data_IF_537511384577
#
_entry.id   IF_537511384577
#
_cell.length_a   1.000
_cell.length_b   1.000
_cell.length_c   1.000
_cell.angle_alpha   90.00
_cell.angle_beta   90.00
_cell.angle_gamma   90.00
#
_symmetry.space_group_name_H-M   'P 1'
#
loop_
_entity.id
_entity.type
_entity.pdbx_description
1 polymer ?
#
# COMPACT_ATOMS: atom_id res chain seq x y z
N UNK A 1 13.77 22.57 14.08
CA UNK A 1 12.26 22.96 12.92
C UNK A 1 12.23 22.78 11.81
N UNK A 2 13.51 22.60 10.95
CA UNK A 2 13.96 22.23 9.60
C UNK A 2 13.78 20.96 9.48
N UNK A 3 14.17 20.25 10.41
CA UNK A 3 14.13 18.67 10.10
C UNK A 3 12.91 17.61 10.13
N UNK A 4 11.55 18.33 10.83
CA UNK A 4 10.41 17.74 10.97
C UNK A 4 10.26 18.30 9.38
N UNK A 5 10.02 19.52 9.23
CA UNK A 5 9.42 19.93 7.58
C UNK A 5 9.94 19.04 6.94
N UNK A 6 11.61 18.79 6.47
CA UNK A 6 12.05 17.49 5.73
C UNK A 6 11.36 16.80 5.26
N UNK A 7 11.47 15.79 6.58
CA UNK A 7 10.88 14.48 7.05
C UNK A 7 9.44 14.17 6.68
N UNK A 8 8.60 15.43 6.82
CA UNK A 8 7.12 15.21 6.21
C UNK A 8 6.99 15.20 4.44
N UNK A 9 7.94 16.38 4.05
CA UNK A 9 8.10 16.18 2.52
C UNK A 9 8.42 15.47 1.97
N UNK A 10 9.45 14.46 2.71
CA UNK A 10 10.59 13.24 2.26
C UNK A 10 9.38 11.85 2.20
N UNK A 11 8.98 12.22 3.15
CA UNK A 11 7.43 11.11 3.33
C UNK A 11 6.43 11.08 2.22
N UNK A 12 6.19 12.00 2.39
CA UNK A 12 5.18 12.79 1.16
C UNK A 12 5.56 12.57 -0.45
N UNK A 13 6.62 12.95 -0.99
CA UNK A 13 7.22 12.83 -1.97
C UNK A 13 7.87 10.98 -2.02
N UNK A 14 7.68 10.02 -0.91
CA UNK A 14 7.91 8.98 -1.46
C UNK A 14 6.76 8.26 -1.39
N UNK A 15 5.48 8.52 -1.23
CA UNK A 15 4.10 8.55 -1.09
C UNK A 15 3.66 8.14 -2.86
N UNK A 16 4.02 9.77 -2.97
CA UNK A 16 3.55 9.72 -4.59
C UNK A 16 4.87 9.37 -5.61
N UNK A 17 6.12 9.00 -5.15
CA UNK A 17 6.94 8.04 -5.91
C UNK A 17 6.08 6.39 -6.26
N UNK A 18 5.92 5.92 -4.68
CA UNK A 18 5.18 4.77 -4.65
C UNK A 18 4.12 4.74 -5.68
N UNK A 19 2.80 5.70 -5.91
CA UNK A 19 2.10 6.05 -6.78
C UNK A 19 2.31 6.12 -8.18
N UNK A 20 3.40 6.95 -8.17
CA UNK A 20 3.57 6.96 -10.02
C UNK A 20 4.64 6.00 -10.32
N UNK A 21 4.98 5.24 -9.71
CA UNK A 21 5.48 3.58 -10.24
C UNK A 21 4.43 2.61 -10.29
N UNK A 22 3.24 2.66 -9.52
CA UNK A 22 2.11 2.06 -9.34
C UNK A 22 1.48 2.16 -10.96
N UNK A 23 1.12 3.24 -11.30
CA UNK A 23 0.51 3.81 -12.83
C UNK A 23 1.30 3.52 -13.56
N UNK A 24 3.10 3.87 -13.61
CA UNK A 24 4.00 3.05 -14.37
C UNK A 24 3.98 1.96 -15.05
N UNK A 25 3.61 0.84 -13.67
CA UNK A 25 3.33 -0.40 -14.45
C UNK A 25 2.28 -0.79 -14.74
N UNK A 26 1.43 0.02 -14.55
CA UNK A 26 -0.04 -0.49 -15.41
C UNK A 26 -0.16 0.10 -17.33
N UNK A 27 0.86 1.45 -17.02
CA UNK A 27 0.75 2.13 -18.29
C UNK A 27 2.14 0.97 -19.56
N UNK A 28 3.02 0.76 -18.57
CA UNK A 28 3.88 -0.40 -19.28
C UNK A 28 3.29 -1.55 -19.28
N UNK A 29 2.11 -2.08 -19.27
CA UNK A 29 1.78 -3.67 -19.54
C UNK A 29 0.71 -3.01 -20.63
N UNK A 30 -0.01 -1.83 -20.61
CA UNK A 30 -1.15 -1.83 -21.47
C UNK A 30 -0.49 -0.84 -22.85
N UNK A 31 0.88 -0.20 -22.87
CA UNK A 31 1.48 0.46 -23.66
C UNK A 31 2.10 -0.91 -24.39
N UNK A 32 2.85 -1.98 -23.66
CA UNK A 32 3.32 -2.80 -24.43
C UNK A 32 2.50 -4.13 -25.30
N UNK A 33 1.38 -3.70 -24.57
CA UNK A 33 -0.32 -4.88 -25.43
C UNK A 33 -0.57 -3.76 -26.20
N UNK A 34 -0.77 -3.04 -26.72
CA UNK A 34 -1.24 -1.88 -27.34
C UNK A 34 0.30 -1.69 -28.85
N UNK A 35 0.96 -1.70 -28.58
CA UNK A 35 2.34 -2.17 -29.22
C UNK A 35 2.83 -2.82 -29.65
N UNK A 36 2.28 -4.12 -29.48
CA UNK A 36 2.05 -5.69 -29.92
C UNK A 36 0.87 -5.69 -30.87
N UNK A 37 0.01 -4.94 -30.85
CA UNK A 37 -1.07 -5.08 -32.17
C UNK A 37 -0.40 -5.76 -33.10
N UNK A 38 0.47 -6.65 -33.29
CA UNK A 38 0.63 -7.82 -33.68
C UNK A 38 1.49 -9.26 -33.72
N UNK A 39 0.78 -9.24 -32.06
CA UNK A 39 0.48 -10.96 -31.75
C UNK A 39 -0.51 -11.13 -30.97
N UNK A 40 -1.06 -12.42 -31.05
CA UNK A 40 -2.10 -13.13 -30.29
C UNK A 40 -2.70 -12.70 -28.77
N UNK A 41 -3.99 -12.78 -28.81
CA UNK A 41 -5.04 -12.84 -27.74
C UNK A 41 -4.52 -13.54 -26.34
N UNK A 42 -3.02 -14.25 -26.14
CA UNK A 42 -2.19 -15.30 -25.17
C UNK A 42 -1.16 -13.89 -23.96
N UNK A 43 -1.40 -12.69 -24.98
CA UNK A 43 -0.36 -11.48 -23.92
C UNK A 43 -0.53 -10.87 -22.87
N UNK A 44 -1.92 -11.29 -22.30
CA UNK A 44 -2.74 -11.05 -21.07
C UNK A 44 -1.62 -12.12 -20.33
N UNK A 45 -0.79 -12.03 -19.58
CA UNK A 45 0.51 -12.88 -18.72
C UNK A 45 1.63 -13.04 -18.88
N UNK A 46 2.07 -12.98 -20.26
CA UNK A 46 3.91 -12.41 -20.25
C UNK A 46 4.42 -11.06 -19.85
N UNK A 47 4.76 -11.21 -17.78
CA UNK A 47 5.38 -10.01 -17.62
C UNK A 47 6.10 -9.64 -17.81
N UNK A 48 6.19 -8.18 -18.77
CA UNK A 48 7.24 -7.57 -18.99
C UNK A 48 8.37 -7.92 -17.72
N UNK A 49 9.36 -7.71 -17.96
CA UNK A 49 10.67 -7.50 -17.15
C UNK A 49 10.53 -6.15 -16.48
N UNK A 50 10.58 -5.19 -17.25
CA UNK A 50 9.76 -3.96 -16.55
C UNK A 50 8.54 -3.62 -15.85
N UNK A 51 7.61 -4.43 -16.21
CA UNK A 51 6.64 -4.40 -15.04
C UNK A 51 6.89 -4.81 -13.56
N UNK A 52 7.95 -5.90 -14.07
CA UNK A 52 8.17 -7.40 -12.63
C UNK A 52 8.93 -5.72 -11.98
N UNK A 53 9.78 -5.27 -12.42
CA UNK A 53 10.58 -4.17 -11.65
C UNK A 53 10.08 -2.86 -11.22
N UNK A 54 9.06 -2.38 -12.03
CA UNK A 54 7.96 -1.65 -11.53
C UNK A 54 7.30 -1.82 -10.19
N UNK A 55 6.85 -3.33 -10.25
CA UNK A 55 6.04 -3.71 -9.11
C UNK A 55 6.94 -4.02 -7.78
N UNK A 56 8.52 -4.36 -7.93
CA UNK A 56 8.88 -4.37 -6.88
C UNK A 56 10.02 -2.91 -6.47
N UNK A 57 10.01 -2.52 -6.95
CA UNK A 57 10.16 -0.73 -6.75
C UNK A 57 9.09 0.02 -6.06
N UNK A 58 7.34 -0.25 -6.96
CA UNK A 58 6.55 0.18 -5.54
C UNK A 58 6.28 -0.62 -4.64
N UNK A 59 6.69 -2.15 -4.36
CA UNK A 59 6.71 -2.43 -2.90
C UNK A 59 7.41 -2.40 -1.85
N UNK A 60 9.06 -1.49 -2.73
CA UNK A 60 9.87 -1.10 -2.25
C UNK A 60 10.10 0.01 -1.10
N UNK A 61 9.26 1.35 -2.16
CA UNK A 61 9.12 2.41 -1.85
C UNK A 61 7.70 2.38 -0.75
N UNK A 62 6.74 1.08 -0.66
CA UNK A 62 5.48 1.22 0.00
C UNK A 62 6.20 0.69 1.58
N UNK A 63 6.94 -0.04 1.29
CA UNK A 63 7.97 0.05 2.82
C UNK A 63 8.47 1.36 3.43
N UNK A 64 9.01 1.87 2.17
CA UNK A 64 9.80 3.19 2.46
C UNK A 64 9.18 4.25 3.12
N UNK A 65 7.82 4.70 2.93
CA UNK A 65 6.89 5.36 2.87
C UNK A 65 6.35 5.11 4.11
N UNK A 66 6.01 3.71 4.50
CA UNK A 66 4.98 3.63 6.36
C UNK A 66 5.92 3.42 7.14
N UNK A 67 7.55 3.02 6.53
CA UNK A 67 8.36 3.59 7.57
C UNK A 67 8.50 5.20 8.17
N UNK A 68 8.78 5.58 7.05
CA UNK A 68 8.64 7.47 7.49
C UNK A 68 7.30 7.81 8.09
N UNK A 69 6.17 6.77 7.45
CA UNK A 69 4.78 7.84 8.03
C UNK A 69 4.94 7.35 9.53
N UNK A 70 5.25 6.21 10.00
CA UNK A 70 5.82 6.01 11.17
C UNK A 70 6.59 6.54 12.10
N UNK A 71 7.61 6.79 11.70
CA UNK A 71 8.45 8.26 12.50
C UNK A 71 7.91 9.23 12.48
N UNK A 72 7.56 10.01 11.22
CA UNK A 72 6.91 11.49 11.31
C UNK A 72 5.49 11.30 12.97
N UNK A 73 4.74 10.28 12.82
CA UNK A 73 3.97 10.44 13.65
C UNK A 73 4.36 10.34 14.98
N UNK A 74 5.57 9.54 14.88
CA UNK A 74 6.27 9.10 16.03
C UNK A 74 7.00 10.49 16.65
N UNK A 75 7.66 11.40 16.18
CA UNK A 75 8.02 12.94 16.08
C UNK A 75 6.90 13.42 16.57
N UNK A 76 5.75 13.54 15.91
CA UNK A 76 4.95 14.41 15.69
C UNK A 76 4.06 14.58 16.69
N UNK A 77 4.08 13.29 17.91
CA UNK A 77 3.27 13.22 18.66
C UNK A 77 1.61 12.67 18.55
N UNK A 78 1.81 12.39 17.67
CA UNK A 78 0.58 12.13 16.46
C UNK A 78 0.06 10.57 16.90
N UNK A 79 -0.18 10.47 18.57
CA UNK A 79 -0.39 9.17 18.83
C UNK A 79 -1.27 7.89 18.32
N UNK A 80 -2.74 8.72 18.07
CA UNK A 80 -3.50 8.59 16.92
C UNK A 80 -3.05 7.43 16.02
N UNK A 81 -2.08 7.63 15.63
CA UNK A 81 -1.77 7.54 14.30
C UNK A 81 -0.56 6.61 14.22
N UNK A 82 -0.13 6.42 15.29
CA UNK A 82 1.24 5.89 15.61
C UNK A 82 1.05 3.97 15.77
N UNK A 83 -0.09 3.87 16.08
CA UNK A 83 -0.14 2.09 15.90
C UNK A 83 -0.59 1.89 15.07
N UNK A 84 -1.50 2.26 13.83
CA UNK A 84 -2.17 2.67 12.73
C UNK A 84 -0.99 2.28 11.62
N UNK A 85 0.18 3.09 11.86
CA UNK A 85 1.41 3.09 11.05
C UNK A 85 2.00 2.16 11.15
N UNK A 86 2.33 1.53 12.80
CA UNK A 86 3.15 0.41 12.90
C UNK A 86 2.51 -0.63 12.45
N UNK A 87 1.41 -0.96 12.49
CA UNK A 87 0.74 -2.70 11.69
C UNK A 87 0.82 -2.07 10.24
N UNK A 88 0.59 -1.18 9.94
CA UNK A 88 0.66 -0.86 8.20
C UNK A 88 2.04 -1.26 7.69
N UNK A 89 3.29 -0.85 8.65
CA UNK A 89 5.00 -0.67 8.13
C UNK A 89 4.76 -2.36 8.31
N UNK A 90 4.55 -3.58 9.35
CA UNK A 90 4.88 -4.40 9.12
C UNK A 90 4.29 -5.36 8.23
N UNK A 91 2.68 -4.85 8.19
CA UNK A 91 2.18 -5.40 6.93
C UNK A 91 3.17 -5.36 5.44
N UNK A 92 3.42 -4.42 5.24
CA UNK A 92 4.45 -3.80 3.74
C UNK A 92 5.55 -4.82 3.67
N UNK A 93 6.07 -5.19 5.24
CA UNK A 93 7.53 -5.15 5.32
C UNK A 93 7.11 -6.68 5.27
N UNK A 94 6.34 -7.64 5.57
CA UNK A 94 5.61 -8.98 5.03
C UNK A 94 5.39 -9.13 3.99
N UNK A 95 5.10 -8.22 3.09
CA UNK A 95 5.01 -8.37 1.61
C UNK A 95 5.96 -8.07 0.71
N UNK A 96 6.94 -6.95 0.92
CA UNK A 96 8.54 -7.18 0.70
C UNK A 96 9.13 -8.22 0.44
N UNK A 97 9.39 -9.14 2.18
CA UNK A 97 9.75 -10.26 2.39
C UNK A 97 9.35 -11.64 1.19
N UNK A 98 8.18 -11.42 1.13
CA UNK A 98 7.24 -12.24 0.56
C UNK A 98 7.65 -12.38 -1.49
N UNK A 99 8.07 -10.52 -1.76
CA UNK A 99 8.53 -10.96 -3.03
C UNK A 99 9.91 -11.84 -3.27
N UNK A 100 10.61 -12.19 -2.28
CA UNK A 100 12.46 -12.90 -2.47
C UNK A 100 12.07 -14.41 -2.21
N UNK A 101 10.65 -14.73 -1.60
CA UNK A 101 10.48 -16.11 -1.49
C UNK A 101 10.07 -17.18 -2.34
N UNK A 102 10.86 -17.70 -2.99
CA UNK A 102 10.45 -18.60 -4.17
C UNK A 102 9.47 -19.28 -3.57
N UNK A 103 8.09 -18.65 -4.22
CA UNK A 103 6.52 -19.04 -3.99
C UNK A 103 6.41 -20.34 -5.18
N UNK A 104 6.74 -21.30 -5.15
CA UNK A 104 7.47 -22.83 -5.90
C UNK A 104 5.68 -23.66 -5.28
N UNK A 105 5.35 -23.04 -4.07
CA UNK A 105 3.79 -23.64 -4.03
C UNK A 105 3.52 -22.77 -3.32
N UNK A 106 1.95 -22.29 -3.80
CA UNK A 106 0.96 -21.25 -3.60
C UNK A 106 -0.04 -21.98 -2.10
N UNK A 107 0.10 -22.92 -2.19
CA UNK A 107 -0.56 -23.95 -1.08
C UNK A 107 0.43 -24.13 -0.29
N UNK A 108 2.04 -23.99 -0.15
CA UNK A 108 2.56 -24.28 1.41
C UNK A 108 2.14 -23.10 2.32
N UNK A 109 2.25 -24.22 3.42
CA UNK A 109 1.38 -23.93 4.84
C UNK A 109 2.35 -22.47 5.35
N UNK A 110 3.70 -21.89 5.10
CA UNK A 110 4.79 -20.85 5.55
C UNK A 110 3.96 -19.91 4.14
N UNK A 111 3.44 -19.95 3.04
CA UNK A 111 2.52 -18.74 1.96
C UNK A 111 1.59 -18.99 3.15
N UNK A 112 0.44 -19.48 3.05
CA UNK A 112 -0.59 -19.43 3.50
C UNK A 112 -0.83 -18.49 5.19
N UNK A 113 0.45 -18.78 5.78
CA UNK A 113 0.60 -18.41 7.45
C UNK A 113 0.54 -16.86 7.29
N UNK A 114 1.83 -16.42 6.02
CA UNK A 114 2.30 -15.18 6.08
C UNK A 114 0.92 -14.63 4.85
N UNK A 115 0.46 -14.96 4.62
CA UNK A 115 -0.85 -13.99 3.75
C UNK A 115 -1.66 -13.62 5.02
N UNK A 116 -1.97 -14.57 5.61
CA UNK A 116 -3.02 -14.81 6.71
C UNK A 116 -2.27 -13.72 7.75
N UNK A 117 -1.07 -13.44 8.44
CA UNK A 117 -0.77 -12.46 9.39
C UNK A 117 -0.31 -11.38 8.37
N UNK A 118 -0.04 -11.31 7.07
CA UNK A 118 -0.23 -9.89 6.47
C UNK A 118 -1.80 -9.38 6.22
N UNK A 119 -2.79 -10.16 5.96
CA UNK A 119 -4.00 -9.95 5.75
C UNK A 119 -4.72 -9.08 7.31
N UNK A 120 -4.78 -10.02 8.73
CA UNK A 120 -4.65 -9.47 9.82
C UNK A 120 -3.91 -8.17 10.04
N UNK A 121 -2.64 -8.03 9.82
CA UNK A 121 -1.88 -6.38 10.13
C UNK A 121 -2.36 -5.14 9.09
N UNK A 122 -2.65 -5.74 8.23
CA UNK A 122 -3.10 -4.82 6.68
C UNK A 122 -4.68 -4.30 7.75
N UNK A 123 -5.65 -5.13 7.41
CA UNK A 123 -6.81 -5.24 8.15
C UNK A 123 -7.09 -4.01 9.66
N UNK A 124 -5.97 -4.52 10.58
CA UNK A 124 -5.64 -3.71 11.58
C UNK A 124 -5.19 -2.40 11.67
N UNK A 125 -4.45 -2.31 11.15
CA UNK A 125 -3.71 -0.99 10.40
C UNK A 125 -4.98 -0.09 9.55
N UNK A 126 -5.92 -0.69 8.82
CA UNK A 126 -6.88 -0.03 8.33
C UNK A 126 -7.87 0.72 8.87
N UNK A 127 -8.72 -0.23 10.25
CA UNK A 127 -9.30 -0.07 11.08
C UNK A 127 -8.72 0.70 11.90
N UNK A 128 -7.66 0.95 12.41
CA UNK A 128 -6.64 1.66 13.60
C UNK A 128 -6.70 3.31 12.77
N UNK A 129 -6.37 3.42 11.47
CA UNK A 129 -6.90 4.68 11.02
C UNK A 129 -8.19 4.78 10.91
N UNK A 130 -9.23 3.98 10.75
CA UNK A 130 -10.68 4.24 10.37
C UNK A 130 -11.12 5.17 11.76
N UNK A 131 -10.76 4.35 12.85
CA UNK A 131 -11.14 4.99 14.41
C UNK A 131 -10.34 6.41 14.67
N UNK A 132 -9.09 6.66 14.21
CA UNK A 132 -8.43 7.93 13.86
C UNK A 132 -8.91 8.92 13.73
N UNK A 133 -9.60 8.65 11.98
CA UNK A 133 -10.29 10.00 11.11
C UNK A 133 -11.71 10.10 11.87
N UNK A 134 -12.11 8.90 12.60
CA UNK A 134 -13.74 9.24 13.01
C UNK A 134 -13.56 9.87 14.06
N UNK A 135 -12.21 10.15 15.08
CA UNK A 135 -12.40 11.22 15.62
C UNK A 135 -12.69 12.62 15.09
N UNK A 136 -13.24 13.51 15.65
CA UNK A 136 -13.72 14.64 15.23
C UNK A 136 -12.72 15.64 15.04
N UNK A 137 -11.38 15.60 15.54
CA UNK A 137 -10.18 16.49 15.41
C UNK A 137 -9.50 16.35 13.35
N UNK A 138 -10.64 15.21 12.84
CA UNK A 138 -10.38 15.42 11.11
C UNK A 138 -11.29 14.79 10.51
N UNK A 139 -11.15 15.72 9.08
CA UNK A 139 -12.20 15.48 8.34
C UNK A 139 -12.86 14.36 7.91
N UNK A 140 -14.50 14.18 8.07
CA UNK A 140 -15.33 13.28 8.09
C UNK A 140 -15.18 12.43 6.59
N UNK A 141 -14.68 13.12 5.79
CA UNK A 141 -14.11 13.17 4.35
C UNK A 141 -13.24 11.64 4.19
N UNK A 142 -12.37 11.73 5.42
CA UNK A 142 -11.40 10.86 5.27
C UNK A 142 -11.55 9.59 5.89
N UNK A 143 -12.53 9.54 6.93
CA UNK A 143 -12.83 8.62 7.15
C UNK A 143 -13.83 7.68 6.38
N UNK A 144 -14.76 8.53 5.85
CA UNK A 144 -15.13 7.80 4.29
C UNK A 144 -14.34 7.20 3.49
N UNK A 145 -13.58 7.53 3.20
CA UNK A 145 -12.74 7.16 2.02
C UNK A 145 -12.06 5.86 2.77
N UNK A 146 -10.89 6.13 3.41
CA UNK A 146 -10.70 4.51 4.70
C UNK A 146 -11.78 3.69 4.75
N UNK A 147 -13.30 4.10 4.99
CA UNK A 147 -14.35 2.78 4.73
C UNK A 147 -14.35 2.28 3.77
N UNK A 148 -14.30 3.36 2.68
CA UNK A 148 -14.45 2.76 1.14
C UNK A 148 -12.98 1.97 0.78
N UNK A 149 -11.71 2.51 1.13
CA UNK A 149 -10.20 1.68 1.06
C UNK A 149 -10.39 -0.18 1.74
N UNK A 150 -11.44 0.06 3.11
CA UNK A 150 -11.41 -1.49 3.48
C UNK A 150 -12.53 -2.33 3.00
N UNK A 151 -13.49 -1.94 2.41
CA UNK A 151 -14.67 -2.43 1.10
C UNK A 151 -13.86 -3.15 0.57
N UNK A 152 -12.86 -2.30 -0.45
CA UNK A 152 -12.13 -2.33 -1.81
C UNK A 152 -11.46 -3.80 -1.52
N UNK A 153 -10.61 -3.58 -0.35
CA UNK A 153 -9.36 -4.55 0.47
C UNK A 153 -9.86 -6.23 0.97
N UNK A 154 -11.13 -5.73 1.31
CA UNK A 154 -11.89 -7.02 1.81
C UNK A 154 -12.64 -7.30 0.53
N UNK A 155 -13.22 -6.80 -0.16
CA UNK A 155 -14.11 -7.20 -1.79
C UNK A 155 -12.77 -8.23 -2.33
N UNK A 156 -11.66 -7.36 -2.27
CA UNK A 156 -10.53 -8.33 -3.01
C UNK A 156 -9.78 -9.96 -2.42
N UNK A 157 -9.55 -9.61 -1.23
CA UNK A 157 -9.45 -10.91 -0.13
C UNK A 157 -10.32 -11.76 -0.74
N UNK A 158 -11.41 -11.39 -0.17
CA UNK A 158 -12.53 -12.37 -0.37
C UNK A 158 -12.70 -13.13 -1.81
N UNK A 159 -12.78 -11.96 -2.55
CA UNK A 159 -11.99 -12.38 -4.69
C UNK A 159 -11.22 -14.01 -4.26
N UNK A 160 -10.10 -13.46 -3.47
CA UNK A 160 -9.09 -14.15 -3.37
C UNK A 160 -9.35 -15.53 -2.97
N UNK A 161 -9.77 -15.80 -1.93
CA UNK A 161 -10.56 -17.00 -1.16
C UNK A 161 -11.14 -17.80 -1.88
N UNK A 162 -12.29 -17.17 -2.58
CA UNK A 162 -13.33 -18.14 -3.55
C UNK A 162 -12.93 -18.57 -4.82
N UNK A 163 -11.43 -17.83 -4.97
CA UNK A 163 -11.14 -18.34 -6.68
C UNK A 163 -9.95 -19.74 -6.35
N UNK A 164 -10.08 -20.33 -7.14
CA UNK A 164 -9.64 -21.74 -7.08
C UNK A 164 -7.54 -21.36 -6.66
N UNK A 165 -6.96 -20.31 -7.16
CA UNK A 165 -5.43 -20.18 -7.36
C UNK A 165 -5.38 -18.46 -5.53
N UNK A 166 -5.06 -18.82 -4.85
CA UNK A 166 -4.90 -18.23 -3.58
C UNK A 166 -3.80 -17.57 -3.90
N UNK A 167 -3.88 -16.20 -4.66
CA UNK A 167 -2.90 -15.27 -5.27
C UNK A 167 -2.65 -14.36 -4.34
N UNK A 168 -1.70 -14.02 -3.77
CA UNK A 168 -2.00 -12.31 -3.05
C UNK A 168 -0.44 -11.72 -2.74
N UNK A 169 -0.39 -10.43 -3.18
CA UNK A 169 -1.20 -9.33 -3.41
C UNK A 169 -2.02 -9.46 -4.63
N UNK A 170 -2.98 -9.78 -5.23
CA UNK A 170 -3.52 -9.55 -6.41
C UNK A 170 -4.18 -7.94 -5.79
N UNK A 171 -4.83 -7.93 -7.84
CA UNK A 171 -4.79 -6.50 -8.17
C UNK A 171 -5.70 -5.40 -7.31
N UNK A 172 -6.58 -5.91 -6.76
CA UNK A 172 -7.58 -5.09 -6.26
C UNK A 172 -6.83 -4.57 -4.78
N UNK A 173 -5.95 -5.53 -3.91
CA UNK A 173 -5.15 -5.37 -2.79
C UNK A 173 -4.34 -4.19 -2.93
N UNK A 174 -3.58 -4.06 -4.66
CA UNK A 174 -2.55 -3.39 -4.50
C UNK A 174 -3.13 -2.00 -5.28
N UNK A 175 -4.59 -1.97 -5.75
CA UNK A 175 -5.53 -0.72 -6.05
C UNK A 175 -5.15 0.15 -4.83
N UNK A 176 -5.86 -1.15 -3.52
CA UNK A 176 -6.20 -0.20 -2.27
C UNK A 176 -5.23 0.22 -1.67
N UNK A 177 -3.86 -0.41 -1.50
CA UNK A 177 -2.69 -0.14 -0.96
C UNK A 177 -2.67 1.68 -2.18
N UNK A 178 -2.45 1.88 -3.35
CA UNK A 178 -2.09 2.69 -4.07
C UNK A 178 -3.43 3.89 -3.59
N UNK A 179 -4.25 3.31 -3.27
CA UNK A 179 -5.22 4.77 -3.11
C UNK A 179 -5.08 5.12 -1.84
N UNK A 180 -4.62 4.43 -0.61
CA UNK A 180 -4.56 4.53 0.72
C UNK A 180 -3.39 5.71 0.70
N UNK A 181 -2.29 4.89 -0.16
CA UNK A 181 -0.74 5.47 -0.06
C UNK A 181 -1.08 7.50 -0.38
N UNK A 182 -1.80 7.26 -1.43
CA UNK A 182 -1.83 8.71 -2.43
C UNK A 182 -2.36 9.73 -1.23
N UNK A 183 -3.85 8.69 -0.59
CA UNK A 183 -5.26 9.55 0.01
C UNK A 183 -3.86 10.25 1.82
N UNK A 184 -3.13 8.80 2.06
CA UNK A 184 -2.19 9.68 3.15
C UNK A 184 -1.20 10.80 3.39
N UNK A 185 -0.57 10.59 1.88
CA UNK A 185 0.71 11.52 1.00
C UNK A 185 -0.06 12.98 1.44
N UNK A 186 -1.64 12.90 0.42
CA UNK A 186 -2.26 14.42 0.84
C UNK A 186 -2.58 14.64 1.90
N UNK A 187 -3.26 13.56 2.73
CA UNK A 187 -3.67 14.35 4.37
C UNK A 187 -2.59 15.05 5.03
N UNK A 188 -1.07 14.25 5.02
CA UNK A 188 -0.14 14.56 5.52
C UNK A 188 0.73 16.05 5.03
N UNK A 189 -0.10 16.03 3.95
CA UNK A 189 1.00 17.20 3.07
C UNK A 189 -0.36 18.53 3.51
N UNK A 190 -1.20 18.25 3.52
CA UNK A 190 -2.59 19.07 4.46
C UNK A 190 -2.10 19.69 5.65
N UNK A 191 -1.39 18.74 6.25
CA UNK A 191 -1.79 18.54 7.81
C UNK A 191 -0.61 19.95 8.36
N UNK A 192 -1.02 20.59 8.72
CA UNK A 192 -0.33 21.93 9.84
C UNK A 192 0.63 20.81 10.76
N UNK A 193 1.86 21.33 10.87
CA UNK A 193 2.83 20.72 12.07
C UNK A 193 2.38 21.80 13.18
N UNK A 194 1.91 21.06 14.37
CA UNK A 194 1.75 21.77 15.38
C UNK A 194 2.95 22.03 16.04
N UNK A 195 3.30 22.94 16.73
CA UNK A 195 4.51 23.36 17.63
C UNK A 195 4.22 22.82 18.94
N UNK A 196 5.41 22.23 19.59
CA UNK A 196 5.75 22.08 20.80
C UNK A 196 5.81 22.91 20.88
N UNK A 197 5.57 24.06 21.83
CA UNK A 197 6.25 24.86 23.29
C UNK A 197 6.63 24.06 24.38
#
# INVERSE_FOLDING_TARGET
>A
MTNLKLLKYITVACGFTATILFVSTFCSDYLFDTLATKLSLNAFGENSNLGTLFNHLFILFTVIFSGLLYYYCKQTGKIEFKEATSFYFIAFSILFLRTFLPSENIHSFFYLLSVGIQILTTLMALFFFLIAFLNRKYPVFFAILMGIDILIYLGSVLYSVLLTDFSLPNFGSIVAATINITFFSFFFLNMPIKKHV
#
